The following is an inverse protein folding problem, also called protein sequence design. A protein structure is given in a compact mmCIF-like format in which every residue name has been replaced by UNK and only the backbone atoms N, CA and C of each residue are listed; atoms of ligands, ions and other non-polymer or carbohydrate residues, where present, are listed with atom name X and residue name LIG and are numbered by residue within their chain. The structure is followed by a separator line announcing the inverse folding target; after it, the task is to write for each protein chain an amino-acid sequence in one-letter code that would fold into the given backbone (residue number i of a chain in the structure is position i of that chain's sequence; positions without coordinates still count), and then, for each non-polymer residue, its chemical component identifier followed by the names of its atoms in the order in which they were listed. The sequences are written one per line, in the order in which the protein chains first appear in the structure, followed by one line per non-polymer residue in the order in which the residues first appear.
data_IF_015583544913
#
_entry.id   IF_015583544913
#
_cell.length_a   1.000
_cell.length_b   1.000
_cell.length_c   1.000
_cell.angle_alpha   90.00
_cell.angle_beta   90.00
_cell.angle_gamma   90.00
#
_symmetry.space_group_name_H-M   'P 1'
#
loop_
_entity.id
_entity.type
_entity.pdbx_description
1 polymer ?
#
# COMPACT_ATOMS: atom_id res chain seq x y z
N UNK A 1 18.32 -9.65 -5.70
CA UNK A 1 17.99 -9.52 -7.12
C UNK A 1 18.21 -10.51 -7.62
N UNK A 2 19.74 -11.08 -7.90
CA UNK A 2 20.45 -11.93 -8.16
C UNK A 2 19.42 -13.60 -8.20
N UNK A 3 19.36 -13.87 -6.54
CA UNK A 3 19.13 -14.64 -6.23
C UNK A 3 17.61 -15.00 -6.90
N UNK A 4 16.79 -14.06 -7.30
CA UNK A 4 15.43 -13.74 -7.77
C UNK A 4 15.58 -14.49 -9.26
N UNK A 5 16.67 -13.70 -9.87
CA UNK A 5 16.93 -14.09 -11.63
C UNK A 5 17.17 -15.42 -11.89
N UNK A 6 18.32 -15.99 -10.91
CA UNK A 6 18.53 -17.69 -11.05
C UNK A 6 17.15 -18.21 -10.46
N UNK A 7 16.18 -18.35 -9.72
CA UNK A 7 15.04 -18.42 -9.57
C UNK A 7 14.08 -18.55 -10.58
N UNK A 8 14.08 -17.73 -11.75
CA UNK A 8 12.92 -17.11 -12.78
C UNK A 8 13.73 -17.66 -14.12
N UNK A 9 14.88 -18.06 -13.93
CA UNK A 9 15.49 -18.78 -14.95
C UNK A 9 15.43 -20.26 -14.83
N UNK A 10 15.48 -20.66 -13.51
CA UNK A 10 15.25 -22.27 -12.86
C UNK A 10 14.05 -22.57 -13.57
N UNK A 11 12.61 -21.81 -13.55
CA UNK A 11 11.24 -21.84 -13.41
C UNK A 11 10.75 -22.41 -15.03
N UNK A 12 11.88 -21.66 -16.00
CA UNK A 12 11.57 -21.83 -17.28
C UNK A 12 10.20 -21.36 -18.28
N UNK A 13 9.55 -20.13 -17.26
CA UNK A 13 8.74 -19.90 -18.01
C UNK A 13 8.88 -18.54 -18.76
N UNK A 14 10.22 -17.88 -18.59
CA UNK A 14 10.63 -16.78 -19.11
C UNK A 14 11.48 -17.22 -20.41
N UNK A 15 11.50 -16.44 -21.53
CA UNK A 15 12.86 -16.54 -22.54
C UNK A 15 13.86 -15.65 -21.84
N UNK A 16 14.98 -16.25 -21.67
CA UNK A 16 16.56 -16.06 -20.53
C UNK A 16 16.60 -14.05 -20.94
N UNK A 17 16.15 -14.35 -22.17
CA UNK A 17 16.54 -12.72 -22.30
C UNK A 17 15.57 -11.90 -21.93
N UNK A 18 14.66 -12.00 -21.29
CA UNK A 18 13.97 -10.95 -20.69
C UNK A 18 14.04 -11.51 -19.23
N UNK A 19 14.64 -11.87 -18.03
CA UNK A 19 14.63 -12.44 -17.05
C UNK A 19 15.40 -11.13 -16.61
N UNK A 20 16.47 -10.50 -16.49
CA UNK A 20 17.18 -9.33 -16.28
C UNK A 20 16.16 -7.97 -16.15
N UNK A 21 15.42 -7.81 -17.50
CA UNK A 21 14.82 -6.79 -18.12
C UNK A 21 13.70 -6.82 -17.19
N UNK A 22 13.05 -7.39 -16.82
CA UNK A 22 11.57 -7.76 -16.33
C UNK A 22 11.61 -8.37 -14.53
N UNK A 23 12.79 -8.65 -14.02
CA UNK A 23 13.27 -8.66 -12.14
C UNK A 23 13.80 -6.53 -12.59
N UNK A 24 14.53 -6.09 -13.26
CA UNK A 24 15.11 -4.78 -12.87
C UNK A 24 13.78 -3.81 -12.80
N UNK A 25 12.87 -3.93 -14.16
CA UNK A 25 11.60 -3.53 -14.05
C UNK A 25 10.43 -3.37 -12.82
N UNK A 26 10.52 -4.53 -11.97
CA UNK A 26 10.06 -4.77 -11.06
C UNK A 26 10.47 -3.71 -10.10
N UNK A 27 12.08 -4.40 -9.35
CA UNK A 27 12.89 -3.72 -8.33
C UNK A 27 12.28 -2.36 -8.52
N UNK A 28 12.85 -1.58 -9.85
CA UNK A 28 12.91 0.02 -9.54
C UNK A 28 11.75 0.45 -10.26
N UNK A 29 11.29 0.26 -10.80
CA UNK A 29 10.02 1.16 -11.87
C UNK A 29 8.78 1.08 -11.62
N UNK A 30 8.21 -0.08 -10.30
CA UNK A 30 7.17 -0.18 -9.68
C UNK A 30 7.01 0.92 -8.41
N UNK A 31 8.22 1.62 -8.14
CA UNK A 31 8.16 2.18 -7.15
C UNK A 31 7.84 1.78 -5.76
N UNK A 32 8.38 0.39 -5.45
CA UNK A 32 8.19 -0.45 -4.40
C UNK A 32 9.60 0.05 -3.14
N UNK A 33 8.74 0.36 -2.44
CA UNK A 33 10.38 0.45 -1.44
C UNK A 33 11.13 -0.62 -1.02
N UNK A 34 12.52 -0.36 -1.40
CA UNK A 34 13.44 -1.02 -0.96
C UNK A 34 13.10 -2.14 0.59
N UNK A 35 12.54 -1.70 1.24
CA UNK A 35 12.04 -2.14 2.21
C UNK A 35 10.89 -3.37 2.24
N UNK A 36 10.45 -3.23 1.52
CA UNK A 36 9.22 -4.52 0.86
C UNK A 36 10.02 -5.83 0.67
N UNK A 37 11.08 -5.38 -0.42
CA UNK A 37 12.18 -6.45 -1.06
C UNK A 37 13.17 -7.41 0.31
N UNK A 38 13.45 -6.40 1.08
CA UNK A 38 13.87 -7.03 2.30
C UNK A 38 13.11 -8.00 3.19
N UNK A 39 11.96 -8.09 3.11
CA UNK A 39 10.97 -8.64 4.00
C UNK A 39 10.14 -10.24 3.46
N UNK A 40 10.05 -9.83 2.24
CA UNK A 40 9.60 -10.87 1.18
C UNK A 40 10.23 -11.98 0.76
N UNK A 41 9.74 -12.88 0.87
CA UNK A 41 10.40 -14.17 0.21
C UNK A 41 10.78 -14.34 -1.23
N UNK A 42 11.70 -15.06 -1.28
CA UNK A 42 12.72 -14.96 -2.96
C UNK A 42 10.96 -15.52 -4.01
N UNK A 43 10.45 -16.47 -3.47
CA UNK A 43 9.56 -17.12 -3.87
C UNK A 43 8.17 -16.48 -4.60
N UNK A 44 8.12 -15.30 -2.99
CA UNK A 44 6.74 -14.24 -3.44
C UNK A 44 6.89 -13.66 -4.41
N UNK A 45 8.96 -12.55 -4.58
CA UNK A 45 8.68 -12.14 -5.65
C UNK A 45 8.57 -12.97 -6.81
N UNK A 46 9.48 -13.89 -6.99
CA UNK A 46 9.48 -14.82 -8.14
C UNK A 46 7.62 -15.05 -9.14
N UNK A 47 7.20 -15.43 -7.91
CA UNK A 47 5.67 -15.60 -8.30
C UNK A 47 5.08 -14.18 -8.50
N UNK A 48 5.32 -13.24 -8.38
CA UNK A 48 4.43 -11.96 -8.62
C UNK A 48 4.81 -11.53 -10.25
N UNK A 49 6.55 -11.59 -10.55
CA UNK A 49 6.84 -11.29 -11.11
C UNK A 49 6.39 -12.38 -12.41
N UNK A 50 6.79 -13.22 -12.01
CA UNK A 50 5.77 -14.56 -13.29
C UNK A 50 4.21 -13.92 -13.77
N UNK A 51 3.63 -13.45 -12.59
CA UNK A 51 2.12 -13.14 -12.64
C UNK A 51 2.14 -11.67 -13.50
N UNK A 52 3.05 -10.80 -13.52
CA UNK A 52 2.89 -9.36 -14.04
C UNK A 52 3.38 -10.13 -15.76
N UNK A 53 4.42 -10.61 -15.98
CA UNK A 53 4.93 -11.18 -17.17
C UNK A 53 3.43 -11.80 -17.93
N UNK A 54 2.52 -12.63 -17.27
CA UNK A 54 1.52 -13.31 -17.78
C UNK A 54 0.68 -12.53 -17.94
N UNK A 55 0.34 -11.14 -17.40
CA UNK A 55 -0.60 -10.20 -17.77
C UNK A 55 -0.10 -9.26 -18.63
N UNK A 56 1.04 -9.28 -18.62
CA UNK A 56 1.26 -8.42 -20.10
C UNK A 56 1.46 -9.53 -21.51
N UNK A 57 1.40 -10.68 -21.24
CA UNK A 57 1.20 -11.15 -22.60
C UNK A 57 -0.05 -11.66 -23.00
N UNK A 58 -1.05 -12.15 -21.77
CA UNK A 58 -2.34 -12.01 -22.12
C UNK A 58 -2.90 -10.51 -22.33
N UNK A 59 -2.41 -9.46 -22.40
CA UNK A 59 -3.06 -7.80 -23.12
C UNK A 59 -2.13 -8.50 -23.97
N UNK A 60 -1.03 -8.31 -24.48
CA UNK A 60 -0.65 -7.96 -25.76
C UNK A 60 -1.36 -9.18 -26.63
N UNK A 61 -2.21 -10.25 -26.46
CA UNK A 61 -2.97 -10.87 -27.36
C UNK A 61 -4.77 -10.76 -27.45
N UNK A 62 -4.56 -9.54 -26.64
CA UNK A 62 -6.21 -8.77 -26.36
C UNK A 62 -6.77 -7.76 -27.99
N UNK A 63 -7.51 -8.18 -28.55
CA UNK A 63 -7.87 -7.07 -29.34
C UNK A 63 -7.43 -5.67 -29.72
N UNK A 64 -8.02 -5.26 -27.66
CA UNK A 64 -7.82 -3.69 -27.41
C UNK A 64 -6.48 -3.17 -26.75
N UNK A 65 -5.68 -4.53 -26.90
CA UNK A 65 -3.99 -4.17 -26.61
C UNK A 65 -4.31 -3.50 -25.46
N UNK A 66 -5.25 -3.24 -24.55
CA UNK A 66 -5.13 -2.48 -23.13
C UNK A 66 -4.25 -3.44 -22.13
N UNK A 67 -3.42 -2.49 -21.13
CA UNK A 67 -2.58 -3.41 -20.86
C UNK A 67 -3.40 -3.48 -19.34
N UNK A 68 -4.30 -3.97 -18.52
CA UNK A 68 -4.94 -4.51 -17.53
C UNK A 68 -4.37 -5.37 -16.75
N UNK A 69 -3.66 -5.14 -15.75
CA UNK A 69 -3.40 -6.30 -14.76
C UNK A 69 -4.14 -5.98 -13.74
N UNK A 70 -4.10 -7.05 -13.30
CA UNK A 70 -5.18 -7.62 -12.28
C UNK A 70 -4.67 -9.05 -11.68
N UNK A 71 -4.55 -8.70 -10.34
CA UNK A 71 -3.81 -9.88 -9.56
C UNK A 71 -4.42 -9.90 -8.06
N UNK A 72 -4.74 -10.89 -7.66
CA UNK A 72 -4.95 -11.14 -6.49
C UNK A 72 -4.41 -12.07 -6.15
N UNK A 73 -3.30 -11.95 -4.77
CA UNK A 73 -3.10 -13.46 -4.38
C UNK A 73 -3.65 -13.80 -2.52
N UNK A 74 -4.36 -14.18 -1.96
CA UNK A 74 -4.53 -14.51 -0.75
C UNK A 74 -4.24 -15.74 -0.21
N UNK A 75 -3.58 -15.53 1.30
CA UNK A 75 -3.19 -16.76 1.77
C UNK A 75 -3.97 -16.40 3.32
N UNK A 76 -4.18 -17.14 4.37
CA UNK A 76 -4.20 -17.09 5.85
C UNK A 76 -3.27 -15.61 6.22
N UNK A 77 -2.54 -15.72 6.30
CA UNK A 77 -1.35 -14.75 7.09
C UNK A 77 -1.15 -13.34 5.77
N UNK A 78 -1.12 -13.65 4.90
CA UNK A 78 -0.75 -12.52 3.68
C UNK A 78 -1.59 -12.34 2.71
N UNK A 79 -1.59 -11.49 1.66
CA UNK A 79 -2.18 -11.13 0.59
C UNK A 79 -1.53 -9.81 -0.17
N UNK A 80 -1.62 -9.95 -1.77
CA UNK A 80 -0.71 -9.55 -2.49
C UNK A 80 -2.20 -8.99 -3.29
N UNK A 81 -2.36 -7.60 -3.80
CA UNK A 81 -3.51 -7.46 -4.60
C UNK A 81 -2.25 -6.43 -5.81
N UNK A 82 -2.47 -6.36 -7.10
CA UNK A 82 -2.13 -5.69 -8.20
C UNK A 82 -2.86 -4.98 -9.29
N UNK A 83 -3.78 -4.20 -9.68
CA UNK A 83 -3.67 -3.12 -10.46
C UNK A 83 -3.20 -2.42 -11.33
N UNK A 84 -4.21 -2.10 -12.34
CA UNK A 84 -3.63 -0.92 -13.05
C UNK A 84 -4.92 0.24 -12.64
N UNK A 85 -4.05 1.42 -12.40
CA UNK A 85 -5.55 2.24 -12.16
C UNK A 85 -4.96 3.44 -12.59
N UNK A 86 -5.74 4.60 -12.84
CA UNK A 86 -5.46 6.24 -13.46
C UNK A 86 -5.25 6.86 -12.32
N UNK A 87 -4.15 7.71 -11.91
CA UNK A 87 -4.26 8.03 -10.86
C UNK A 87 -4.55 9.43 -9.92
N UNK A 88 -5.77 9.55 -9.23
CA UNK A 88 -6.45 10.51 -8.53
C UNK A 88 -7.62 10.24 -9.05
N UNK A 89 -8.04 9.02 -9.54
CA UNK A 89 -9.58 8.81 -10.28
C UNK A 89 -10.09 7.51 -9.33
N UNK A 90 -11.43 7.72 -8.82
CA UNK A 90 -12.12 6.28 -8.25
C UNK A 90 -12.56 6.06 -9.43
N UNK A 91 -12.38 4.48 -9.33
CA UNK A 91 -12.78 3.33 -10.42
C UNK A 91 -14.32 2.52 -10.02
N UNK A 92 -15.12 2.79 -9.97
CA UNK A 92 -16.38 2.22 -9.25
C UNK A 92 -16.72 0.61 -10.05
N UNK A 93 -16.42 0.66 -11.00
CA UNK A 93 -16.27 -0.78 -11.89
C UNK A 93 -15.54 -1.48 -11.93
N UNK A 94 -13.90 -1.50 -10.96
CA UNK A 94 -12.79 -1.85 -11.20
C UNK A 94 -12.97 -3.46 -9.87
N UNK A 95 -11.64 -3.83 -9.67
CA UNK A 95 -11.64 -5.10 -8.44
C UNK A 95 -11.84 -4.71 -7.04
N UNK A 96 -12.15 -3.12 -6.98
CA UNK A 96 -12.64 -2.63 -5.63
C UNK A 96 -11.60 -3.13 -4.34
N UNK A 97 -10.47 -3.58 -5.03
CA UNK A 97 -9.01 -3.86 -3.87
C UNK A 97 -9.15 -2.98 -2.28
N UNK A 98 -9.27 -1.71 -2.25
CA UNK A 98 -9.07 -1.53 -1.02
C UNK A 98 -10.40 -1.51 -0.44
N UNK A 99 -11.61 -1.80 -1.02
CA UNK A 99 -13.18 -2.35 -0.25
C UNK A 99 -13.10 -3.33 0.17
N UNK A 100 -12.48 -4.78 -0.84
CA UNK A 100 -12.16 -5.96 -0.33
C UNK A 100 -10.89 -6.20 0.99
N UNK A 101 -10.37 -4.96 1.34
CA UNK A 101 -9.21 -4.98 1.73
C UNK A 101 -9.80 -4.18 3.12
N UNK A 102 -10.58 -3.51 3.39
CA UNK A 102 -11.35 -2.76 4.43
C UNK A 102 -12.39 -4.29 5.45
N UNK A 103 -13.32 -4.85 4.49
CA UNK A 103 -13.88 -5.45 4.41
C UNK A 103 -13.10 -6.81 5.16
N UNK A 104 -12.29 -7.51 4.75
CA UNK A 104 -12.02 -8.59 5.32
C UNK A 104 -10.82 -8.70 6.39
N UNK A 105 -9.65 -7.33 6.26
CA UNK A 105 -9.02 -7.38 7.21
C UNK A 105 -8.83 -6.01 8.20
N UNK A 106 -9.39 -4.90 7.92
CA UNK A 106 -9.31 -3.83 8.73
C UNK A 106 -10.51 -3.89 9.80
N UNK A 107 -11.62 -3.91 8.97
CA UNK A 107 -13.06 -3.70 9.83
C UNK A 107 -13.58 -4.32 10.62
N UNK A 108 -13.55 -6.25 10.97
CA UNK A 108 -13.35 -6.82 11.58
C UNK A 108 -11.81 -6.98 12.92
N UNK A 109 -10.72 -6.53 12.27
CA UNK A 109 -9.48 -6.51 13.11
C UNK A 109 -9.72 -6.16 14.71
N UNK A 110 -9.18 -7.22 15.00
CA UNK A 110 -8.72 -7.08 16.71
C UNK A 110 -7.42 -6.89 16.92
N UNK A 111 -7.06 -6.99 17.92
CA UNK A 111 -5.19 -7.23 18.78
C UNK A 111 -4.98 -8.45 18.20
N UNK A 112 -5.87 -9.80 18.40
CA UNK A 112 -5.55 -11.05 18.54
C UNK A 112 -5.23 -11.40 16.56
N UNK A 113 -6.14 -10.66 15.65
CA UNK A 113 -6.60 -10.64 14.40
C UNK A 113 -6.36 -9.04 13.72
N UNK A 114 -4.83 -8.64 13.52
CA UNK A 114 -5.04 -7.34 13.13
C UNK A 114 -3.89 -7.30 12.21
N UNK A 115 -3.72 -6.66 10.95
CA UNK A 115 -2.64 -6.88 9.99
C UNK A 115 -2.17 -5.18 9.62
N UNK A 116 -1.33 -5.22 9.02
CA UNK A 116 -0.78 -4.34 8.16
C UNK A 116 -0.38 -4.26 7.11
N UNK A 117 -0.55 -2.85 6.46
CA UNK A 117 -1.26 -2.71 4.98
C UNK A 117 -0.13 -1.67 4.31
N UNK A 118 0.58 -2.39 3.42
CA UNK A 118 1.19 -1.03 2.73
C UNK A 118 0.80 -1.52 1.13
N UNK A 119 0.53 -0.19 0.93
CA UNK A 119 -0.13 0.30 -0.59
C UNK A 119 1.14 1.51 -1.14
N UNK A 120 1.53 0.93 -2.71
CA UNK A 120 2.27 1.88 -3.52
C UNK A 120 1.75 1.94 -4.58
N UNK A 121 2.12 3.07 -5.30
CA UNK A 121 1.93 3.47 -6.94
C UNK A 121 3.44 4.14 -7.30
N UNK A 122 3.42 3.11 -8.85
CA UNK A 122 4.23 3.18 -9.80
C UNK A 122 4.81 4.88 -10.12
N UNK A 123 6.34 4.90 -9.90
CA UNK A 123 6.50 6.03 -10.42
C UNK A 123 6.28 6.65 -11.56
N UNK A 124 6.22 5.44 -12.99
CA UNK A 124 6.00 5.88 -14.45
C UNK A 124 4.43 4.99 -14.55
N UNK A 125 4.16 5.78 -15.83
CA UNK A 125 2.81 5.17 -16.58
C UNK A 125 3.64 3.53 -16.96
N UNK A 126 2.60 2.65 -17.02
CA UNK A 126 2.59 1.42 -18.13
C UNK A 126 3.11 1.65 -19.25
N UNK A 127 4.45 0.69 -20.27
CA UNK A 127 4.41 1.11 -21.45
C UNK A 127 3.58 0.60 -22.08
N UNK A 128 2.96 1.50 -23.14
CA UNK A 128 2.23 1.80 -23.88
C UNK A 128 1.05 2.38 -23.65
N UNK A 129 0.62 2.72 -22.35
CA UNK A 129 -0.24 3.59 -21.78
C UNK A 129 -0.03 4.79 -21.25
N UNK A 130 -0.27 6.13 -21.49
CA UNK A 130 -0.04 7.49 -20.89
C UNK A 130 -1.10 7.68 -19.59
N UNK A 131 -1.45 7.07 -19.06
CA UNK A 131 -2.72 7.00 -18.34
C UNK A 131 -3.18 6.35 -17.11
N UNK A 132 -2.15 5.12 -16.99
CA UNK A 132 -2.49 4.22 -15.98
C UNK A 132 -1.00 4.05 -15.74
N UNK A 133 -1.24 3.80 -14.07
CA UNK A 133 -0.41 3.28 -13.19
C UNK A 133 -0.53 1.97 -12.31
N UNK A 134 0.49 1.62 -11.84
CA UNK A 134 0.55 -0.09 -11.37
C UNK A 134 0.08 0.79 -10.01
N UNK A 135 -0.82 0.07 -9.18
CA UNK A 135 -1.38 0.60 -7.27
C UNK A 135 -1.06 -1.07 -6.77
N UNK A 136 0.08 -1.27 -6.12
CA UNK A 136 0.03 -2.81 -5.29
C UNK A 136 -0.13 -2.40 -3.91
N UNK A 137 -0.62 -3.64 -3.11
CA UNK A 137 -1.49 -4.05 -2.04
C UNK A 137 -0.80 -4.72 -1.36
N UNK A 138 -0.04 -4.42 -0.50
CA UNK A 138 0.42 -5.95 0.48
C UNK A 138 -0.06 -6.15 1.97
N UNK A 139 -0.50 -7.02 2.22
CA UNK A 139 -1.31 -7.20 3.45
C UNK A 139 -0.85 -8.17 4.11
N UNK A 140 -0.12 -8.13 5.52
CA UNK A 140 0.34 -9.03 6.21
C UNK A 140 0.19 -9.01 7.53
N UNK A 141 -0.52 -10.32 8.13
CA UNK A 141 -0.89 -10.17 9.80
C UNK A 141 0.29 -10.24 10.78
N UNK A 142 -0.01 -9.09 11.74
CA UNK A 142 0.65 -8.36 12.06
C UNK A 142 1.59 -9.65 13.89
N UNK A 143 2.46 -9.27 14.25
CA UNK A 143 2.97 -10.20 14.91
C UNK A 143 3.38 -9.16 15.83
N UNK A 144 2.84 -9.34 17.29
CA UNK A 144 3.49 -8.37 18.20
C UNK A 144 3.83 -9.25 19.47
N UNK A 145 5.35 -8.26 20.28
CA UNK A 145 6.54 -8.75 21.28
C UNK A 145 4.99 -8.56 22.32
N UNK A 146 4.10 -7.85 22.90
CA UNK A 146 3.44 -7.98 23.80
C UNK A 146 1.72 -7.84 22.92
N UNK A 147 1.17 -9.29 22.87
CA UNK A 147 -0.21 -9.10 21.84
C UNK A 147 -1.56 -8.86 22.98
N UNK A 148 -1.34 -7.95 24.01
CA UNK A 148 -2.26 -7.88 25.35
C UNK A 148 -1.85 -7.07 26.20
N UNK A 149 -1.38 -6.12 25.57
CA UNK A 149 -1.16 -4.54 26.53
C UNK A 149 -2.10 -3.94 27.31
N UNK A 150 -1.69 -3.49 28.46
CA UNK A 150 -2.98 -2.61 29.03
C UNK A 150 -3.67 -1.79 27.98
N UNK A 151 -4.90 -1.33 28.26
CA UNK A 151 -5.56 -0.21 27.29
C UNK A 151 -5.11 1.09 26.83
N UNK A 152 -3.99 1.49 27.97
CA UNK A 152 -4.12 2.69 28.03
C UNK A 152 -2.15 2.46 28.02
N UNK A 153 -1.70 1.72 27.54
CA UNK A 153 -0.70 1.66 26.79
C UNK A 153 -0.04 2.50 25.67
N UNK A 154 0.87 3.22 25.81
CA UNK A 154 0.69 4.14 24.52
C UNK A 154 2.33 3.91 23.82
N UNK A 155 3.04 3.45 24.92
CA UNK A 155 4.77 2.85 24.34
C UNK A 155 5.16 2.40 22.78
N UNK A 156 5.33 2.37 22.20
CA UNK A 156 5.28 2.18 20.52
C UNK A 156 6.44 0.69 20.84
N UNK A 157 6.96 1.02 21.47
CA UNK A 157 8.26 -0.31 22.09
C UNK A 157 7.77 -1.37 22.51
N UNK A 158 6.20 -1.53 23.39
CA UNK A 158 5.47 -2.66 23.56
C UNK A 158 4.62 -2.88 23.06
N UNK A 159 3.96 -1.74 22.08
CA UNK A 159 2.63 -2.12 21.33
C UNK A 159 2.69 -2.32 19.67
N UNK A 160 3.76 -2.05 19.20
CA UNK A 160 4.47 -2.02 18.04
C UNK A 160 4.28 -3.32 17.56
N UNK A 161 4.14 -3.84 16.18
CA UNK A 161 4.30 -4.70 15.37
C UNK A 161 5.88 -5.00 15.28
N UNK A 162 6.32 -5.83 15.27
CA UNK A 162 7.86 -6.66 14.84
C UNK A 162 8.15 -5.97 13.59
N UNK A 163 7.73 -6.03 12.56
CA UNK A 163 8.43 -5.21 11.35
C UNK A 163 8.41 -3.59 11.17
N UNK A 164 7.53 -3.33 11.85
CA UNK A 164 6.95 -1.84 12.19
C UNK A 164 8.02 -1.19 12.92
N UNK A 165 8.29 -1.53 14.25
CA UNK A 165 9.83 -1.59 14.96
C UNK A 165 11.30 -1.86 14.08
N UNK A 166 11.24 -2.71 13.68
CA UNK A 166 12.58 -2.91 13.03
C UNK A 166 12.92 -1.54 11.53
N UNK A 167 11.69 -1.40 10.95
CA UNK A 167 11.93 -0.63 10.00
C UNK A 167 11.46 1.00 10.08
N UNK A 168 10.36 1.35 10.99
CA UNK A 168 10.24 2.74 11.07
C UNK A 168 11.51 3.13 11.98
N UNK A 169 11.46 4.38 10.86
CA UNK A 169 12.75 5.59 11.13
C UNK A 169 12.41 6.11 12.53
N UNK A 170 13.09 6.49 13.05
CA UNK A 170 13.30 7.64 14.67
C UNK A 170 12.26 8.71 14.10
N UNK A 171 12.30 9.61 13.15
CA UNK A 171 11.00 10.61 12.88
C UNK A 171 9.87 10.08 12.77
N UNK A 172 9.81 8.97 12.25
CA UNK A 172 8.24 8.16 11.78
C UNK A 172 7.80 7.16 13.67
N UNK A 173 8.94 6.67 13.97
CA UNK A 173 8.49 6.25 15.30
C UNK A 173 7.94 7.50 16.38
N UNK A 174 8.86 8.88 16.32
CA UNK A 174 7.90 9.78 17.18
C UNK A 174 7.14 10.20 16.84
N UNK A 175 6.43 10.68 15.57
CA UNK A 175 5.13 11.01 15.02
C UNK A 175 4.13 10.01 15.48
N UNK A 176 3.95 8.66 15.19
CA UNK A 176 3.47 7.59 15.91
C UNK A 176 3.23 7.59 17.46
N UNK A 177 4.40 8.01 17.73
CA UNK A 177 4.22 7.40 19.14
C UNK A 177 3.41 8.75 19.90
N UNK A 178 3.31 10.25 19.43
CA UNK A 178 2.71 11.19 19.66
C UNK A 178 1.30 10.95 19.30
N UNK A 179 0.69 10.76 18.53
CA UNK A 179 -0.40 10.52 17.70
C UNK A 179 -1.32 9.12 18.45
N UNK A 180 -0.32 8.26 18.78
CA UNK A 180 -0.99 7.20 19.28
C UNK A 180 -1.47 7.22 20.75
N UNK A 181 -0.45 8.62 21.73
CA UNK A 181 -0.78 9.35 23.06
C UNK A 181 -1.97 9.94 22.62
N UNK A 182 -2.26 10.98 21.76
CA UNK A 182 -3.58 11.40 21.63
C UNK A 182 -4.74 10.52 21.25
N UNK A 183 -4.49 9.65 20.57
CA UNK A 183 -5.84 8.90 20.33
C UNK A 183 -6.30 8.13 21.48
N UNK A 184 -5.40 7.41 22.42
CA UNK A 184 -5.23 6.94 23.35
C UNK A 184 -6.53 8.21 24.62
N UNK A 185 -6.24 8.94 24.54
CA UNK A 185 -6.43 10.21 25.83
C UNK A 185 -7.94 10.45 24.89
N UNK A 186 -8.81 9.85 23.93
CA UNK A 186 -9.44 10.66 23.06
C UNK A 186 -10.06 9.28 22.27
N UNK A 187 -11.62 9.80 21.72
CA UNK A 187 -12.64 8.87 21.61
C UNK A 187 -12.89 8.85 20.05
N UNK A 188 -12.65 10.06 19.26
CA UNK A 188 -12.62 10.32 18.11
C UNK A 188 -11.63 10.35 17.30
N UNK A 189 -11.08 9.49 15.90
CA UNK A 189 -9.57 9.83 15.25
C UNK A 189 -8.80 11.17 15.87
N UNK A 190 -7.72 11.32 15.61
CA UNK A 190 -6.65 12.20 15.53
C UNK A 190 -5.90 12.06 14.34
N UNK A 191 -6.14 13.16 13.42
CA UNK A 191 -5.40 13.41 12.63
C UNK A 191 -4.21 14.59 12.50
N UNK A 192 -3.02 14.53 12.20
CA UNK A 192 -2.09 14.96 12.04
C UNK A 192 -1.89 15.43 10.29
N UNK A 193 -1.39 16.45 10.15
CA UNK A 193 -0.68 16.54 8.55
C UNK A 193 0.82 17.36 8.88
N UNK A 194 1.76 16.79 8.06
CA UNK A 194 3.31 17.18 7.97
C UNK A 194 3.68 17.67 6.47
N UNK A 195 4.16 18.14 6.33
CA UNK A 195 4.99 18.64 4.91
C UNK A 195 6.33 18.39 4.74
N UNK A 196 6.44 17.67 3.80
CA UNK A 196 7.20 16.74 2.93
C UNK A 196 8.38 17.87 2.88
N UNK A 197 9.47 18.14 3.10
CA UNK A 197 10.65 19.03 2.87
C UNK A 197 10.87 18.96 1.30
N UNK A 198 11.47 20.01 0.79
CA UNK A 198 11.67 19.72 -0.50
C UNK A 198 10.68 19.16 -1.40
N UNK A 199 9.61 18.81 -1.50
CA UNK A 199 8.46 18.36 -2.11
C UNK A 199 6.87 19.12 -1.66
N UNK A 200 5.88 19.11 -3.13
CA UNK A 200 4.50 19.57 -2.76
C UNK A 200 3.64 18.68 -1.98
N UNK A 201 4.22 17.10 -1.40
CA UNK A 201 3.76 16.56 -0.95
C UNK A 201 3.55 16.79 0.85
N UNK A 202 2.76 16.47 1.25
CA UNK A 202 1.94 16.33 2.33
C UNK A 202 1.55 14.71 2.71
N UNK A 203 2.25 14.83 4.53
CA UNK A 203 1.98 13.20 4.80
C UNK A 203 0.96 13.62 5.76
N UNK A 204 -0.50 13.10 5.35
CA UNK A 204 -1.71 12.86 6.40
C UNK A 204 -1.53 11.86 7.26
N UNK A 205 -1.49 11.72 8.61
CA UNK A 205 -1.64 10.79 9.67
C UNK A 205 -2.65 10.49 10.37
N UNK A 206 -3.38 9.38 10.14
CA UNK A 206 -4.77 9.33 11.38
C UNK A 206 -4.34 8.47 11.96
N UNK A 207 -4.94 8.31 13.40
CA UNK A 207 -4.80 7.69 14.61
C UNK A 207 -6.20 7.15 14.90
N UNK A 208 -6.58 5.91 14.87
CA UNK A 208 -8.08 5.71 15.48
C UNK A 208 -8.31 4.51 16.26
N UNK A 209 -9.40 4.30 16.90
CA UNK A 209 -9.56 2.47 17.93
C UNK A 209 -9.68 2.00 16.32
N UNK A 210 -10.11 0.60 16.93
CA UNK A 210 -10.03 -0.22 15.68
C UNK A 210 -11.26 -0.73 16.09
N UNK A 211 -12.17 -0.98 14.95
CA UNK A 211 -13.68 -1.16 14.60
C UNK A 211 -14.51 0.07 14.85
N UNK A 212 -13.74 1.66 15.16
CA UNK A 212 -14.11 2.59 15.21
C UNK A 212 -14.37 3.51 13.98
N UNK A 213 -14.25 2.80 12.88
CA UNK A 213 -14.02 3.64 11.53
C UNK A 213 -14.49 2.43 10.03
N UNK A 214 -14.97 1.59 9.98
CA UNK A 214 -15.09 1.10 8.95
C UNK A 214 -15.02 1.52 7.77
N UNK A 215 -14.64 1.10 7.13
CA UNK A 215 -14.52 1.30 5.05
C UNK A 215 -13.48 2.56 4.93
N UNK A 216 -12.68 2.91 5.99
CA UNK A 216 -11.92 3.88 6.16
C UNK A 216 -10.64 4.19 5.36
N UNK A 217 -10.39 2.91 4.94
CA UNK A 217 -8.67 2.88 3.87
C UNK A 217 -9.42 3.22 2.53
N UNK A 218 -10.49 2.96 1.84
CA UNK A 218 -11.12 2.82 1.19
C UNK A 218 -11.84 4.43 0.88
N UNK A 219 -12.60 4.82 1.71
CA UNK A 219 -13.10 6.23 1.66
C UNK A 219 -11.93 7.00 1.80
N UNK A 220 -10.86 7.47 2.15
CA UNK A 220 -9.80 8.43 2.71
C UNK A 220 -9.62 8.28 0.49
N UNK A 221 -9.04 7.05 -0.07
CA UNK A 221 -9.04 7.22 -0.91
C UNK A 221 -9.68 7.69 -2.11
N UNK A 222 -11.55 8.06 -1.82
CA UNK A 222 -12.47 8.56 -2.97
C UNK A 222 -12.28 9.92 -2.02
N UNK A 223 -12.00 9.84 -0.88
CA UNK A 223 -11.50 11.01 -0.48
C UNK A 223 -10.77 12.27 -0.99
N UNK A 224 -9.48 11.97 -1.11
CA UNK A 224 -8.60 12.26 -1.85
C UNK A 224 -8.73 12.49 -3.34
N UNK A 225 -8.93 11.54 -4.07
CA UNK A 225 -9.01 11.76 -5.39
C UNK A 225 -10.17 13.01 -5.57
N UNK A 226 -11.54 12.62 -4.77
CA UNK A 226 -12.64 13.64 -4.69
C UNK A 226 -11.70 15.31 -4.90
N UNK A 227 -10.49 15.56 -4.12
CA UNK A 227 -9.60 16.58 -4.01
C UNK A 227 -8.83 16.43 -5.13
N UNK A 228 -8.45 15.99 -6.32
CA UNK A 228 -7.50 15.95 -7.04
C UNK A 228 -6.08 15.48 -6.51
N UNK A 229 -6.18 14.87 -5.23
CA UNK A 229 -4.84 14.21 -4.85
C UNK A 229 -4.85 12.94 -5.33
N UNK A 230 -3.57 12.51 -5.83
CA UNK A 230 -2.84 11.24 -5.51
C UNK A 230 -2.59 10.64 -4.01
N UNK A 231 -2.14 8.96 -3.77
CA UNK A 231 -1.18 9.00 -3.16
C UNK A 231 0.32 8.05 -3.66
N UNK A 232 1.00 8.62 -3.51
CA UNK A 232 2.14 7.77 -4.09
C UNK A 232 2.73 6.29 -2.93
N UNK A 233 2.40 6.31 -1.94
CA UNK A 233 2.43 5.40 -0.80
C UNK A 233 1.37 5.30 0.14
N UNK A 234 0.80 4.56 0.98
CA UNK A 234 -0.32 4.62 2.05
C UNK A 234 0.20 3.44 3.05
N UNK A 235 -0.35 3.38 4.38
CA UNK A 235 0.34 2.64 4.52
C UNK A 235 -0.69 2.46 6.08
N UNK A 236 -1.22 1.18 6.35
CA UNK A 236 -1.84 0.86 7.39
C UNK A 236 -0.97 0.14 8.66
N UNK A 237 -0.85 0.49 10.03
CA UNK A 237 0.03 0.18 11.01
C UNK A 237 -1.00 -0.34 12.50
N UNK A 238 -0.84 -1.33 12.67
CA UNK A 238 -1.95 -1.85 13.47
C UNK A 238 -0.79 -2.10 15.21
N UNK A 239 -1.95 -1.64 15.99
CA UNK A 239 -1.03 -1.93 17.24
C UNK A 239 -1.42 -2.71 18.19
N UNK A 240 -0.71 -3.31 18.98
CA UNK A 240 -1.68 -4.13 19.90
C UNK A 240 -2.24 -4.06 20.93
N UNK A 241 -2.58 -2.50 21.20
CA UNK A 241 -3.47 -2.10 22.41
C UNK A 241 -4.85 -1.68 21.07
N UNK A 242 -4.76 -1.79 20.32
CA UNK A 242 -6.23 -1.61 19.46
C UNK A 242 -6.29 -0.57 18.58
N UNK A 243 -5.27 0.42 18.56
CA UNK A 243 -5.28 1.16 17.69
C UNK A 243 -4.94 1.22 16.09
N UNK A 244 -5.17 1.53 15.65
CA UNK A 244 -4.35 1.57 13.89
C UNK A 244 -4.17 2.96 13.78
N UNK A 245 -3.17 3.13 12.94
CA UNK A 245 -2.28 4.50 12.54
C UNK A 245 -2.31 4.33 11.15
N UNK A 246 -3.23 5.00 9.93
CA UNK A 246 -2.84 5.05 8.75
C UNK A 246 -2.10 6.42 8.04
N UNK A 247 -1.24 6.18 7.54
CA UNK A 247 -0.11 7.21 6.95
C UNK A 247 -0.70 7.22 5.52
N UNK A 248 -0.22 8.50 4.98
CA UNK A 248 -0.81 8.98 3.67
C UNK A 248 0.50 9.66 3.01
N UNK A 249 1.10 9.93 1.80
CA UNK A 249 1.28 10.67 1.05
C UNK A 249 1.01 11.36 -0.09
N UNK A 250 0.39 12.16 0.12
CA UNK A 250 -0.42 12.43 -0.90
C UNK A 250 0.15 13.93 -1.92
N UNK A 251 0.20 13.46 -3.32
CA UNK A 251 0.53 14.60 -3.80
C UNK A 251 -0.29 15.15 -5.16
N UNK A 252 -0.71 16.53 -5.61
CA UNK A 252 -1.28 16.84 -6.32
C UNK A 252 -1.65 16.13 -7.85
N UNK A 253 -2.61 15.66 -8.32
CA UNK A 253 -2.52 15.33 -9.84
C UNK A 253 -2.88 16.54 -10.81
N UNK A 254 -1.68 16.38 -11.98
CA UNK A 254 -2.21 17.39 -12.73
C UNK A 254 -2.56 16.53 -13.76
N UNK A 255 -3.38 16.51 -14.11
CA UNK A 255 -4.87 16.29 -15.15
C UNK A 255 -5.58 17.27 -15.70
N UNK A 256 -6.05 17.40 -16.85
CA UNK A 256 -7.09 18.31 -17.33
C UNK A 256 -8.12 17.96 -17.51
N UNK A 257 -8.11 16.68 -17.43
CA UNK A 257 -10.17 15.80 -17.23
C UNK A 257 -10.71 16.15 -15.83
N UNK A 258 -9.96 15.67 -14.98
CA UNK A 258 -9.78 15.86 -13.35
C UNK A 258 -10.23 17.70 -13.08
N UNK A 259 -9.03 18.56 -13.47
CA UNK A 259 -9.49 19.91 -13.11
C UNK A 259 -10.71 20.61 -13.57
N UNK A 260 -11.66 19.69 -14.43
CA UNK A 260 -12.78 20.60 -14.61
C UNK A 260 -14.23 19.80 -13.47
N UNK A 261 -13.94 18.50 -12.98
CA UNK A 261 -14.91 18.12 -12.03
C UNK A 261 -14.53 18.48 -10.79
N UNK A 262 -13.83 18.66 -10.03
CA UNK A 262 -13.27 18.49 -8.49
C UNK A 262 -13.24 19.88 -8.04
N UNK A 263 -13.12 20.33 -6.59
CA UNK A 263 -12.51 21.77 -6.24
C UNK A 263 -10.82 21.82 -6.20
N UNK A 264 -10.04 22.53 -6.35
CA UNK A 264 -9.10 23.14 -6.61
C UNK A 264 -8.11 22.83 -5.01
N UNK A 265 -7.12 21.97 -4.62
CA UNK A 265 -6.59 22.70 -3.28
C UNK A 265 -5.50 23.67 -3.67
N UNK A 266 -5.77 24.98 -2.73
CA UNK A 266 -4.90 26.02 -3.27
C UNK A 266 -3.03 25.78 -2.38
#
# INVERSE_FOLDING_TARGET
MEQVMDRLEEKGFFPSDFVVTETTWFYNMLGIDDMYFQTESVESIVTQILSLYAAKVAAYARDDKRLEIRLDKEDEDHAVYIDTSKPGVTSLDGPNYESRIDSKYIDGSKPGRSYRIESFRSTSPLPGEDAQQLRCYFVYRCQFANPNPGPDETNIEIIGEKRFLQKATANTKAIYQEIITNAVSRTGPVIEVFDIEGSREKRLVVAYRQGSAMGIFSALSDLYHYYRLTSSRKYLESFSNGINVISLYLRPVNNAEISQKYPPIE
#
